data_IF_015910705392
#
_entry.id   IF_015910705392
#
_cell.length_a   1.000
_cell.length_b   1.000
_cell.length_c   1.000
_cell.angle_alpha   90.00
_cell.angle_beta   90.00
_cell.angle_gamma   90.00
#
_symmetry.space_group_name_H-M   'P 1'
#
loop_
_entity.id
_entity.type
_entity.pdbx_description
1 polymer ?
#
# COMPACT_ATOMS: atom_id res chain seq x y z
N UNK A 1 41.35 37.24 -49.03
CA UNK A 1 40.96 35.74 -49.90
C UNK A 1 39.45 35.08 -49.76
N UNK A 2 38.98 34.99 -50.60
CA UNK A 2 37.78 34.64 -50.45
C UNK A 2 37.87 33.05 -50.45
N UNK A 3 36.86 32.18 -49.11
CA UNK A 3 37.07 31.04 -49.42
C UNK A 3 36.54 30.21 -50.66
N UNK A 4 37.01 29.01 -50.75
CA UNK A 4 37.46 28.54 -52.44
C UNK A 4 35.93 28.08 -52.38
N UNK A 5 35.15 27.60 -51.71
CA UNK A 5 34.16 26.45 -51.00
C UNK A 5 33.11 28.32 -50.12
N UNK A 6 32.07 28.05 -50.90
CA UNK A 6 31.32 29.26 -49.79
C UNK A 6 29.59 28.87 -50.63
N UNK A 7 29.09 29.36 -49.94
CA UNK A 7 27.32 29.35 -50.03
C UNK A 7 26.75 30.45 -49.92
N UNK A 8 25.79 30.96 -50.44
CA UNK A 8 25.08 32.38 -50.67
C UNK A 8 23.36 32.06 -50.48
N UNK A 9 22.85 33.68 -50.01
CA UNK A 9 21.62 33.52 -50.21
C UNK A 9 21.47 34.07 -51.55
N UNK A 10 20.65 33.38 -52.53
CA UNK A 10 19.74 34.19 -53.96
C UNK A 10 19.15 35.62 -53.54
N UNK A 11 19.14 36.45 -54.60
CA UNK A 11 18.15 37.80 -54.25
C UNK A 11 16.62 37.35 -54.10
N UNK A 12 16.14 36.24 -54.32
CA UNK A 12 14.75 35.31 -54.56
C UNK A 12 14.65 34.59 -52.82
N UNK A 13 16.07 33.95 -52.19
CA UNK A 13 16.25 33.24 -51.27
C UNK A 13 16.06 34.73 -49.88
N UNK A 14 16.46 35.78 -50.12
CA UNK A 14 16.27 36.68 -49.59
C UNK A 14 15.11 37.71 -49.37
N UNK A 15 14.60 37.48 -50.46
CA UNK A 15 13.20 38.09 -50.24
C UNK A 15 12.47 37.38 -49.86
N UNK A 16 12.20 36.15 -50.17
CA UNK A 16 11.17 35.04 -49.46
C UNK A 16 11.35 35.11 -47.99
N UNK A 17 12.98 34.55 -47.50
CA UNK A 17 13.23 35.19 -46.22
C UNK A 17 13.37 36.39 -45.61
N UNK A 18 13.06 37.61 -45.83
CA UNK A 18 12.69 38.46 -44.86
C UNK A 18 10.90 39.03 -45.34
N UNK A 19 9.89 38.45 -46.57
CA UNK A 19 8.90 37.95 -46.64
C UNK A 19 8.59 37.19 -45.17
N UNK A 20 9.06 36.38 -44.99
CA UNK A 20 8.26 35.16 -44.00
C UNK A 20 8.87 35.89 -42.76
N UNK A 21 9.75 36.35 -42.21
CA UNK A 21 10.60 37.03 -41.36
C UNK A 21 9.21 38.38 -40.81
N UNK A 22 8.93 39.00 -41.61
CA UNK A 22 7.87 40.20 -41.57
C UNK A 22 6.70 39.50 -41.67
N UNK A 23 6.18 38.39 -41.89
CA UNK A 23 4.95 37.80 -41.88
C UNK A 23 4.93 37.17 -40.48
N UNK A 24 5.80 36.96 -39.74
CA UNK A 24 6.28 35.85 -38.54
C UNK A 24 5.48 34.56 -39.19
N UNK A 25 5.82 34.13 -40.05
CA UNK A 25 6.36 32.93 -40.68
C UNK A 25 7.08 32.23 -41.25
N UNK A 26 7.25 30.50 -41.24
CA UNK A 26 8.60 30.36 -41.60
C UNK A 26 8.52 30.06 -42.99
N UNK A 27 9.88 30.28 -43.69
CA UNK A 27 10.26 30.02 -45.34
C UNK A 27 10.79 27.92 -45.23
N UNK A 28 9.34 27.43 -45.86
CA UNK A 28 9.90 26.30 -46.00
C UNK A 28 11.01 25.46 -47.13
N UNK A 29 11.74 24.80 -46.40
CA UNK A 29 12.82 24.37 -47.95
C UNK A 29 12.60 22.98 -47.80
N UNK A 30 12.24 22.37 -49.02
CA UNK A 30 11.95 20.74 -49.15
C UNK A 30 12.55 20.02 -49.80
N UNK A 31 13.36 20.52 -51.21
CA UNK A 31 14.54 19.69 -52.03
C UNK A 31 15.55 20.30 -51.72
N UNK A 32 16.73 19.75 -51.72
CA UNK A 32 17.89 20.27 -52.73
C UNK A 32 18.53 19.49 -53.88
N UNK A 33 19.05 20.31 -54.31
CA UNK A 33 20.07 19.81 -55.55
C UNK A 33 21.56 19.78 -55.66
N UNK A 34 21.96 18.93 -56.44
CA UNK A 34 23.21 18.97 -57.06
C UNK A 34 23.17 19.02 -58.70
N UNK A 35 24.42 19.82 -58.75
CA UNK A 35 24.76 19.84 -60.22
C UNK A 35 26.17 19.48 -60.55
N UNK A 36 26.41 19.47 -62.10
CA UNK A 36 28.05 18.79 -62.45
C UNK A 36 28.59 20.49 -62.92
N UNK A 37 28.33 21.84 -62.91
CA UNK A 37 28.71 22.53 -63.18
C UNK A 37 28.75 22.86 -64.81
N UNK A 38 28.19 21.85 -65.16
CA UNK A 38 28.51 21.74 -66.97
C UNK A 38 30.01 21.32 -67.10
N UNK A 39 30.71 20.61 -66.55
CA UNK A 39 32.07 20.51 -66.29
C UNK A 39 33.10 21.39 -65.82
N UNK A 40 32.44 22.67 -65.02
CA UNK A 40 33.58 23.35 -64.41
C UNK A 40 33.16 23.96 -63.04
N UNK A 41 34.50 24.01 -62.03
CA UNK A 41 33.28 24.17 -60.77
C UNK A 41 32.72 25.96 -61.13
N UNK A 42 31.53 25.83 -60.96
CA UNK A 42 30.38 27.26 -60.52
C UNK A 42 30.60 28.03 -59.39
N UNK A 43 31.00 29.72 -60.13
CA UNK A 43 31.27 30.51 -58.70
C UNK A 43 29.30 30.66 -58.26
N UNK A 44 29.17 30.71 -57.22
CA UNK A 44 28.04 30.98 -56.77
C UNK A 44 27.57 32.58 -57.06
N UNK A 45 26.74 32.88 -57.88
CA UNK A 45 25.87 34.28 -57.83
C UNK A 45 24.83 34.35 -57.51
N UNK A 46 24.20 35.21 -56.44
CA UNK A 46 23.43 35.84 -55.94
C UNK A 46 21.83 36.15 -57.04
N UNK A 47 22.63 36.30 -58.17
CA UNK A 47 21.33 36.60 -59.49
C UNK A 47 20.55 35.03 -59.82
N UNK A 48 21.17 33.80 -59.19
CA UNK A 48 21.09 32.60 -59.65
C UNK A 48 19.13 32.63 -59.06
N UNK A 49 18.95 31.42 -60.54
CA UNK A 49 17.33 31.42 -60.30
C UNK A 49 17.73 29.60 -60.43
N UNK A 50 18.50 29.15 -60.84
CA UNK A 50 18.98 27.91 -60.89
C UNK A 50 20.06 27.25 -61.21
N UNK A 51 20.78 25.71 -60.44
CA UNK A 51 22.14 25.35 -60.72
C UNK A 51 22.36 25.39 -62.52
N UNK A 52 23.29 25.93 -62.89
CA UNK A 52 23.98 26.00 -64.01
C UNK A 52 23.42 24.44 -64.73
N UNK A 53 23.93 23.57 -64.40
CA UNK A 53 23.43 22.21 -64.85
C UNK A 53 23.34 21.29 -63.50
N UNK A 54 22.07 21.30 -62.95
CA UNK A 54 21.25 20.26 -62.32
C UNK A 54 21.46 18.75 -62.85
N UNK A 55 21.86 18.07 -61.93
CA UNK A 55 21.38 16.45 -62.37
C UNK A 55 20.95 15.97 -61.51
N UNK A 56 20.49 16.17 -60.25
CA UNK A 56 19.75 16.21 -59.33
C UNK A 56 18.83 16.65 -58.20
N UNK A 57 17.71 16.34 -57.85
CA UNK A 57 17.04 16.91 -57.11
C UNK A 57 16.02 15.96 -56.06
N UNK A 58 16.12 15.99 -54.96
CA UNK A 58 15.69 14.94 -54.14
C UNK A 58 15.37 16.12 -53.04
N UNK A 59 14.55 15.30 -51.97
CA UNK A 59 14.37 16.25 -50.57
C UNK A 59 14.92 15.96 -49.63
N UNK A 60 15.12 17.26 -48.61
CA UNK A 60 16.04 17.20 -47.62
C UNK A 60 15.98 16.19 -46.78
N UNK A 61 17.02 15.36 -46.09
CA UNK A 61 16.74 14.56 -45.12
C UNK A 61 16.91 14.87 -43.61
N UNK A 62 17.59 15.99 -43.53
CA UNK A 62 17.87 17.06 -42.68
C UNK A 62 18.16 18.17 -42.18
N UNK A 63 17.26 19.20 -41.60
CA UNK A 63 17.57 20.48 -41.39
C UNK A 63 18.01 20.49 -40.16
N UNK A 64 19.26 21.45 -39.62
CA UNK A 64 20.02 21.51 -38.82
C UNK A 64 20.37 22.42 -38.16
N UNK A 65 20.30 23.68 -37.03
CA UNK A 65 20.99 24.52 -36.61
C UNK A 65 22.56 23.96 -35.89
N UNK A 66 23.50 24.88 -36.28
CA UNK A 66 24.79 24.84 -35.55
C UNK A 66 24.76 24.98 -34.12
N UNK A 67 24.88 23.94 -33.46
CA UNK A 67 24.94 24.45 -31.67
C UNK A 67 25.86 25.46 -31.66
N UNK A 68 27.04 25.59 -32.01
CA UNK A 68 28.47 26.10 -31.94
C UNK A 68 27.88 27.34 -32.35
N UNK A 69 27.50 27.69 -33.64
CA UNK A 69 27.30 28.50 -34.68
C UNK A 69 25.44 28.94 -34.48
N UNK A 70 24.69 29.92 -33.65
CA UNK A 70 22.95 29.73 -33.99
C UNK A 70 22.50 30.26 -34.85
N UNK A 71 23.67 31.30 -35.57
CA UNK A 71 23.34 31.67 -36.89
C UNK A 71 23.42 30.68 -38.63
N UNK A 72 24.18 29.96 -38.11
CA UNK A 72 24.37 28.66 -39.33
C UNK A 72 23.45 27.49 -39.47
N UNK A 73 22.86 27.32 -40.55
CA UNK A 73 21.72 26.06 -41.13
C UNK A 73 22.37 25.32 -41.38
N UNK A 74 22.39 24.11 -41.40
CA UNK A 74 23.18 22.94 -42.12
C UNK A 74 21.71 21.71 -42.72
N UNK A 75 21.67 22.02 -44.10
CA UNK A 75 20.94 21.34 -44.59
C UNK A 75 22.03 19.88 -45.22
N UNK A 76 20.91 18.90 -45.20
CA UNK A 76 21.59 17.41 -45.21
C UNK A 76 20.51 16.63 -46.56
N UNK A 77 20.90 16.20 -47.48
CA UNK A 77 20.57 15.58 -48.39
C UNK A 77 21.60 14.33 -48.25
N UNK A 78 21.02 12.81 -48.43
CA UNK A 78 21.56 11.80 -48.76
C UNK A 78 21.54 10.97 -50.10
N UNK A 79 22.54 10.93 -50.90
CA UNK A 79 21.85 10.49 -51.99
C UNK A 79 22.36 8.74 -52.40
N UNK A 80 21.38 8.03 -52.72
CA UNK A 80 21.20 6.37 -52.23
C UNK A 80 22.56 6.26 -53.42
N UNK A 81 22.60 4.85 -53.13
CA UNK A 81 23.38 4.11 -53.88
C UNK A 81 23.37 3.75 -55.86
N UNK A 82 21.78 3.68 -56.08
CA UNK A 82 21.33 3.32 -56.81
C UNK A 82 21.07 5.01 -58.13
N UNK A 83 21.32 6.36 -57.65
CA UNK A 83 21.43 7.34 -58.06
C UNK A 83 22.81 8.08 -57.95
N UNK A 84 23.30 7.58 -59.16
CA UNK A 84 24.90 8.40 -59.85
C UNK A 84 25.20 8.94 -61.51
N UNK A 85 26.37 8.31 -61.24
CA UNK A 85 26.90 8.89 -63.04
C UNK A 85 26.76 10.13 -63.03
N UNK A 86 27.07 10.87 -62.00
CA UNK A 86 27.27 12.41 -62.38
C UNK A 86 28.36 13.08 -60.99
N UNK A 87 29.14 13.95 -61.79
CA UNK A 87 30.01 14.92 -60.86
C UNK A 87 29.04 16.07 -59.92
N UNK A 88 29.62 16.08 -58.90
CA UNK A 88 29.08 16.90 -57.92
C UNK A 88 30.27 18.24 -58.01
N UNK A 89 29.26 19.53 -58.04
CA UNK A 89 30.64 20.96 -58.05
C UNK A 89 29.32 21.90 -57.51
N UNK A 90 28.08 21.52 -57.73
CA UNK A 90 27.14 22.76 -56.88
C UNK A 90 26.28 22.34 -56.03
N UNK A 91 25.94 23.32 -55.54
CA UNK A 91 24.23 22.47 -54.50
C UNK A 91 23.69 23.51 -54.01
N UNK A 92 21.96 23.28 -54.51
CA UNK A 92 21.41 24.21 -54.37
C UNK A 92 19.86 23.94 -53.14
N UNK A 93 19.62 24.81 -52.72
CA UNK A 93 18.63 24.58 -51.57
C UNK A 93 17.51 25.33 -52.53
N UNK A 94 16.09 24.60 -52.16
CA UNK A 94 14.69 24.78 -53.06
C UNK A 94 13.76 24.86 -52.50
N UNK A 95 12.72 25.83 -52.34
CA UNK A 95 11.47 26.04 -51.62
C UNK A 95 10.18 25.37 -51.71
N UNK A 96 8.99 24.92 -51.36
CA UNK A 96 7.92 24.37 -51.84
C UNK A 96 7.25 24.89 -52.91
N UNK A 97 7.95 26.13 -53.29
CA UNK A 97 7.24 26.62 -54.53
C UNK A 97 8.52 26.36 -55.97
N UNK A 98 9.57 25.49 -55.72
CA UNK A 98 10.87 25.27 -56.73
C UNK A 98 11.69 26.33 -56.74
N UNK A 99 11.28 27.25 -56.02
CA UNK A 99 12.26 28.41 -56.18
C UNK A 99 14.17 28.42 -55.05
N UNK A 100 15.18 28.68 -56.15
CA UNK A 100 16.08 28.55 -55.77
C UNK A 100 16.63 29.33 -54.67
N UNK A 101 16.71 28.97 -53.05
CA UNK A 101 17.08 29.84 -52.42
C UNK A 101 18.20 30.42 -51.52
N UNK A 102 19.20 28.98 -51.63
CA UNK A 102 20.71 29.27 -51.72
C UNK A 102 21.21 28.13 -52.25
N UNK A 103 22.33 28.92 -53.22
CA UNK A 103 23.13 28.32 -54.09
C UNK A 103 24.34 28.38 -53.55
N UNK A 104 25.42 27.38 -53.43
CA UNK A 104 26.94 26.85 -53.36
C UNK A 104 27.31 26.11 -53.89
N UNK A 105 28.85 26.36 -53.87
CA UNK A 105 30.15 25.49 -54.64
C UNK A 105 30.60 24.23 -53.85
N UNK A 106 30.86 23.05 -54.27
CA UNK A 106 31.55 22.20 -53.42
C UNK A 106 32.70 21.35 -54.35
N UNK A 107 33.52 20.77 -53.23
CA UNK A 107 34.50 19.80 -53.67
C UNK A 107 34.41 19.25 -55.35
N UNK A 108 34.59 19.04 -56.34
CA UNK A 108 34.67 18.25 -57.25
C UNK A 108 34.58 16.38 -57.30
N UNK A 109 33.48 16.30 -56.35
CA UNK A 109 33.41 14.70 -56.51
C UNK A 109 32.55 14.01 -57.44
N UNK A 110 33.04 12.73 -57.55
CA UNK A 110 32.37 11.78 -58.66
C UNK A 110 31.16 11.21 -57.91
N UNK A 111 30.38 10.79 -58.05
CA UNK A 111 29.19 9.95 -57.75
C UNK A 111 28.85 8.51 -58.29
N UNK A 112 29.89 7.57 -58.34
CA UNK A 112 29.34 6.81 -59.09
C UNK A 112 28.16 5.61 -59.03
N UNK A 113 27.19 5.84 -59.83
CA UNK A 113 25.87 4.35 -60.04
C UNK A 113 26.47 3.28 -60.01
N UNK A 114 25.63 2.03 -59.26
CA UNK A 114 25.96 1.18 -58.85
C UNK A 114 26.08 0.09 -60.03
N UNK A 115 25.56 0.22 -61.17
CA UNK A 115 26.05 -0.06 -62.68
C UNK A 115 27.58 0.44 -63.05
N UNK A 116 28.24 1.20 -62.41
CA UNK A 116 29.24 1.23 -62.99
C UNK A 116 30.24 -0.34 -61.98
N UNK A 117 29.51 -0.50 -61.25
CA UNK A 117 30.28 -1.99 -60.43
C UNK A 117 30.99 -1.36 -58.97
N UNK A 118 30.51 -0.23 -58.79
CA UNK A 118 30.68 0.73 -57.60
C UNK A 118 29.43 1.46 -57.20
N UNK A 119 28.98 1.07 -56.07
CA UNK A 119 27.71 1.71 -55.09
C UNK A 119 27.87 2.50 -53.85
N UNK A 120 28.01 3.93 -54.01
CA UNK A 120 27.77 4.71 -52.85
C UNK A 120 27.18 5.40 -52.50
N UNK A 121 27.20 5.49 -50.88
CA UNK A 121 26.30 6.30 -50.52
C UNK A 121 27.17 7.78 -49.91
N UNK A 122 26.38 8.78 -50.71
CA UNK A 122 26.79 10.29 -50.57
C UNK A 122 25.94 11.11 -50.03
N UNK A 123 26.58 11.89 -48.60
CA UNK A 123 25.69 12.68 -47.86
C UNK A 123 26.42 14.03 -48.36
N UNK A 124 25.65 14.74 -48.35
CA UNK A 124 26.08 16.05 -48.78
C UNK A 124 25.38 17.10 -47.89
N UNK A 125 26.08 17.95 -47.59
CA UNK A 125 25.49 18.99 -46.64
C UNK A 125 26.06 20.34 -46.72
N UNK A 126 24.98 21.65 -47.18
CA UNK A 126 25.32 23.06 -47.34
C UNK A 126 25.02 23.68 -45.91
N UNK A 127 25.88 24.23 -45.72
CA UNK A 127 25.87 25.22 -44.47
C UNK A 127 25.33 26.54 -45.21
N UNK A 128 24.37 26.99 -44.51
CA UNK A 128 23.88 28.42 -44.89
C UNK A 128 24.33 29.28 -43.65
N UNK A 129 24.69 30.65 -43.49
CA UNK A 129 24.46 31.50 -43.01
C UNK A 129 23.16 32.37 -43.35
N UNK A 130 22.37 32.50 -41.71
CA UNK A 130 21.27 33.13 -41.90
C UNK A 130 21.24 34.60 -40.84
N UNK A 131 20.27 34.82 -41.32
CA UNK A 131 20.61 36.49 -40.09
C UNK A 131 19.11 36.17 -38.97
N UNK A 132 18.86 34.73 -39.41
CA UNK A 132 17.49 34.18 -38.57
C UNK A 132 16.90 33.08 -38.55
N UNK A 133 17.69 32.16 -38.19
CA UNK A 133 17.73 30.82 -38.27
C UNK A 133 16.40 30.03 -37.87
N UNK A 134 15.04 30.74 -37.03
CA UNK A 134 14.30 30.06 -36.60
C UNK A 134 12.70 30.76 -37.69
N UNK A 135 13.36 31.64 -38.71
CA UNK A 135 12.63 31.57 -39.89
C UNK A 135 13.01 31.23 -40.84
N UNK A 136 13.09 30.04 -40.89
CA UNK A 136 13.22 28.19 -41.82
C UNK A 136 12.76 27.18 -40.67
N UNK A 137 12.18 26.51 -42.02
CA UNK A 137 11.86 25.16 -41.33
C UNK A 137 12.05 24.04 -42.37
N UNK A 138 12.13 22.98 -41.90
CA UNK A 138 11.93 21.92 -42.39
C UNK A 138 10.35 20.87 -42.66
N UNK A 139 10.02 20.82 -44.07
CA UNK A 139 8.72 20.16 -43.86
C UNK A 139 9.10 18.55 -43.62
N UNK A 140 9.18 17.70 -42.87
CA UNK A 140 9.81 16.36 -42.83
C UNK A 140 8.63 15.70 -43.60
N UNK A 141 9.39 14.99 -44.73
CA UNK A 141 8.47 13.80 -45.20
C UNK A 141 9.21 12.80 -44.41
N UNK A 142 8.68 11.83 -43.83
CA UNK A 142 9.57 10.84 -42.89
C UNK A 142 9.74 9.14 -44.15
N UNK A 143 8.85 9.50 -45.00
CA UNK A 143 8.65 8.11 -45.85
C UNK A 143 9.27 7.69 -47.00
N UNK A 144 11.10 8.96 -47.17
CA UNK A 144 11.61 9.13 -48.29
C UNK A 144 13.41 9.08 -47.77
N UNK A 145 13.21 9.42 -46.25
CA UNK A 145 14.85 9.40 -45.70
C UNK A 145 15.62 7.77 -45.07
N UNK A 146 16.16 7.65 -46.15
CA UNK A 146 17.67 6.81 -45.02
C UNK A 146 17.91 7.52 -44.09
N UNK A 147 17.34 6.95 -42.83
CA UNK A 147 18.43 7.63 -41.41
C UNK A 147 19.50 7.31 -41.47
N UNK A 148 19.87 8.54 -41.30
CA UNK A 148 21.77 8.60 -40.82
C UNK A 148 22.01 7.74 -39.91
N UNK A 149 23.13 6.69 -39.78
CA UNK A 149 23.73 6.20 -38.57
C UNK A 149 23.30 7.16 -37.32
N UNK A 150 23.77 8.55 -37.70
CA UNK A 150 23.77 9.51 -36.26
C UNK A 150 22.33 9.35 -35.72
N UNK A 151 21.27 9.63 -36.42
CA UNK A 151 19.72 9.98 -36.54
C UNK A 151 19.51 8.98 -35.47
N UNK A 152 19.96 7.54 -36.34
CA UNK A 152 19.75 6.33 -35.62
C UNK A 152 20.05 5.93 -34.16
N UNK A 153 21.26 6.36 -34.02
CA UNK A 153 22.11 5.96 -32.83
C UNK A 153 21.55 7.08 -31.26
N UNK A 154 21.42 8.58 -31.65
CA UNK A 154 20.31 9.51 -31.10
C UNK A 154 19.01 9.07 -30.89
N UNK A 155 18.34 8.51 -31.73
CA UNK A 155 16.90 8.14 -31.12
C UNK A 155 16.90 6.80 -30.20
N UNK A 156 18.23 5.91 -30.61
CA UNK A 156 18.30 5.07 -29.05
C UNK A 156 18.62 5.23 -28.09
N UNK A 157 19.78 6.66 -27.96
CA UNK A 157 20.14 6.74 -26.65
C UNK A 157 19.28 7.56 -26.06
N UNK A 158 18.12 8.38 -26.37
CA UNK A 158 16.95 9.48 -26.17
C UNK A 158 16.23 8.32 -25.68
N UNK A 159 16.09 7.01 -26.29
CA UNK A 159 14.74 6.15 -25.95
C UNK A 159 15.98 5.41 -24.68
N UNK A 160 16.96 5.10 -24.45
CA UNK A 160 17.42 3.97 -23.65
C UNK A 160 17.57 5.47 -22.04
N UNK A 161 17.72 6.90 -22.72
CA UNK A 161 17.50 7.94 -21.50
C UNK A 161 16.48 8.10 -20.79
N UNK A 162 14.68 8.15 -21.78
CA UNK A 162 13.96 8.05 -21.22
C UNK A 162 13.20 7.51 -19.99
N UNK A 163 12.85 7.77 -18.77
CA UNK A 163 12.57 6.91 -18.28
C UNK A 163 10.85 6.30 -18.20
N UNK A 164 10.53 6.61 -19.16
CA UNK A 164 9.33 5.61 -19.96
C UNK A 164 8.93 5.92 -20.94
N UNK A 165 10.18 5.01 -21.89
CA UNK A 165 9.92 5.48 -23.61
C UNK A 165 8.85 4.83 -24.33
N UNK A 166 7.91 3.52 -23.14
CA UNK A 166 6.97 3.31 -23.76
C UNK A 166 5.44 3.42 -23.27
N UNK A 167 4.78 4.63 -23.33
CA UNK A 167 4.07 5.00 -21.89
C UNK A 167 2.65 4.27 -22.50
N UNK A 168 2.55 3.09 -23.45
CA UNK A 168 1.90 2.29 -23.06
C UNK A 168 1.85 1.03 -22.38
N UNK A 169 2.61 0.88 -21.33
CA UNK A 169 2.92 0.23 -20.77
C UNK A 169 3.09 0.67 -19.30
N UNK A 170 3.18 -0.31 -18.00
CA UNK A 170 3.47 0.60 -16.56
C UNK A 170 4.99 0.37 -16.41
N UNK A 171 5.53 1.33 -15.77
CA UNK A 171 6.85 1.72 -15.34
C UNK A 171 7.44 0.13 -14.87
N UNK A 172 8.48 0.09 -14.86
CA UNK A 172 8.87 -1.54 -14.18
C UNK A 172 9.05 -1.22 -12.45
N UNK A 173 9.52 0.38 -12.06
CA UNK A 173 10.11 0.66 -10.56
C UNK A 173 8.79 1.21 -10.42
N UNK A 174 7.95 0.96 -9.37
CA UNK A 174 6.54 1.33 -9.01
C UNK A 174 5.81 2.06 -9.54
N UNK A 175 4.96 1.04 -10.51
CA UNK A 175 4.10 1.27 -11.71
C UNK A 175 2.69 1.78 -11.21
N UNK A 176 2.12 3.05 -11.35
CA UNK A 176 1.03 3.06 -11.29
C UNK A 176 0.03 1.98 -11.87
N UNK A 177 -0.79 1.55 -11.35
CA UNK A 177 -1.79 0.49 -12.96
C UNK A 177 -2.96 1.31 -12.97
N UNK A 178 -3.69 1.57 -14.03
CA UNK A 178 -4.79 2.12 -14.68
C UNK A 178 -6.02 0.97 -15.03
N UNK A 179 -6.92 1.08 -14.92
CA UNK A 179 -7.97 0.47 -15.32
C UNK A 179 -8.56 -0.54 -14.28
N UNK A 180 -8.96 -1.80 -14.06
CA UNK A 180 -8.54 -3.49 -14.03
C UNK A 180 -7.56 -4.10 -13.90
N UNK A 181 -6.65 -4.03 -13.18
CA UNK A 181 -5.27 -4.89 -13.51
C UNK A 181 -5.98 -6.78 -12.64
N UNK A 182 -5.49 -7.08 -13.57
CA UNK A 182 -5.53 -9.22 -13.31
C UNK A 182 -4.21 -9.37 -12.90
N UNK A 183 -4.23 -10.10 -12.08
CA UNK A 183 -2.91 -11.03 -11.62
C UNK A 183 -3.62 -12.85 -11.39
N UNK A 184 -2.93 -13.91 -11.14
CA UNK A 184 -2.93 -15.26 -10.86
C UNK A 184 -3.14 -14.63 -9.15
N UNK A 185 -4.23 -15.45 -8.88
CA UNK A 185 -4.92 -15.50 -7.70
C UNK A 185 -4.01 -16.68 -6.63
N UNK A 186 -3.47 -15.94 -5.92
CA UNK A 186 -2.21 -16.96 -4.94
C UNK A 186 -2.92 -18.29 -4.26
N UNK A 187 -2.44 -19.54 -4.02
CA UNK A 187 -2.89 -20.49 -2.97
C UNK A 187 -3.08 -19.38 -1.44
N UNK A 188 -3.75 -20.49 -0.85
CA UNK A 188 -4.36 -19.46 0.50
C UNK A 188 -2.65 -20.22 1.49
N UNK A 189 -2.94 -19.23 2.53
CA UNK A 189 -1.42 -19.10 3.20
C UNK A 189 -0.10 -18.84 2.99
N UNK A 190 0.03 -18.02 1.29
CA UNK A 190 0.94 -17.25 0.76
C UNK A 190 1.63 -16.15 1.54
N UNK A 191 2.62 -16.30 1.86
CA UNK A 191 3.18 -15.09 2.31
C UNK A 191 4.74 -14.65 1.90
N UNK A 192 4.82 -13.97 0.37
CA UNK A 192 5.28 -13.17 -0.43
C UNK A 192 5.47 -11.79 -0.60
N UNK A 193 6.36 -11.55 -1.38
CA UNK A 193 6.02 -10.18 -1.67
C UNK A 193 5.50 -9.77 -3.28
N UNK A 194 4.60 -10.95 -3.33
CA UNK A 194 3.68 -10.98 -4.91
C UNK A 194 2.30 -9.86 -4.38
N UNK A 195 1.85 -9.36 -5.50
CA UNK A 195 0.68 -8.61 -5.30
C UNK A 195 -0.50 -9.68 -4.89
N UNK A 196 -1.25 -8.97 -4.19
CA UNK A 196 -2.24 -9.99 -3.58
C UNK A 196 -3.37 -9.55 -4.74
N UNK A 197 -4.23 -10.25 -5.46
CA UNK A 197 -5.61 -10.43 -6.13
C UNK A 197 -6.53 -9.76 -5.23
N UNK A 198 -7.76 -9.36 -5.33
CA UNK A 198 -9.20 -8.88 -4.66
C UNK A 198 -9.45 -10.38 -4.63
N UNK A 199 -9.59 -11.53 -4.95
CA UNK A 199 -9.94 -12.88 -4.76
C UNK A 199 -9.03 -12.96 -3.42
N UNK A 200 -8.12 -13.20 -3.49
CA UNK A 200 -7.00 -14.02 -2.66
C UNK A 200 -7.24 -12.72 -1.17
N UNK A 201 -7.78 -11.36 -1.34
CA UNK A 201 -7.80 -10.70 -0.52
C UNK A 201 -9.34 -10.91 0.44
N UNK A 202 -10.30 -11.39 -0.52
CA UNK A 202 -11.98 -11.78 -0.18
C UNK A 202 -11.49 -12.55 0.48
N UNK A 203 -10.92 -14.21 -0.24
CA UNK A 203 -10.77 -15.25 0.83
C UNK A 203 -10.25 -14.85 2.09
N UNK A 204 -9.21 -14.22 2.22
CA UNK A 204 -8.04 -14.11 3.89
C UNK A 204 -8.98 -13.26 4.64
N UNK A 205 -10.07 -12.62 4.35
CA UNK A 205 -10.90 -11.98 4.51
C UNK A 205 -12.37 -12.78 5.02
N UNK A 206 -12.58 -13.21 4.03
CA UNK A 206 -13.60 -14.70 4.86
C UNK A 206 -13.20 -15.61 5.67
N UNK A 207 -12.11 -16.19 5.48
CA UNK A 207 -10.99 -16.96 6.70
C UNK A 207 -11.00 -16.10 8.13
N UNK A 208 -10.69 -14.89 7.92
CA UNK A 208 -10.30 -14.11 9.28
C UNK A 208 -12.05 -13.81 9.73
N UNK A 209 -13.08 -13.81 8.93
CA UNK A 209 -14.31 -13.54 9.97
C UNK A 209 -14.95 -15.06 9.83
N UNK A 210 -14.31 -15.44 9.18
CA UNK A 210 -14.67 -17.44 10.04
C UNK A 210 -14.00 -17.20 11.53
N UNK A 211 -12.89 -17.46 11.41
CA UNK A 211 -12.15 -17.10 12.50
C UNK A 211 -12.97 -16.05 13.81
N UNK A 212 -13.38 -15.00 13.40
CA UNK A 212 -14.19 -14.34 14.59
C UNK A 212 -14.91 -14.01 14.47
N UNK A 213 -15.89 -14.73 13.35
CA UNK A 213 -17.44 -14.68 13.36
C UNK A 213 -17.95 -16.18 13.81
N UNK A 214 -17.10 -16.56 14.84
CA UNK A 214 -18.03 -17.53 15.71
C UNK A 214 -19.01 -17.33 16.27
N UNK A 215 -19.73 -16.28 15.29
CA UNK A 215 -21.63 -16.49 15.60
C UNK A 215 -22.38 -16.45 14.77
N UNK A 216 -22.23 -16.74 13.92
CA UNK A 216 -23.49 -17.27 12.87
C UNK A 216 -23.14 -18.49 11.97
N UNK A 217 -23.92 -19.23 11.76
CA UNK A 217 -24.54 -20.78 10.94
C UNK A 217 -23.98 -21.75 11.96
N UNK A 218 -25.08 -22.04 13.07
CA UNK A 218 -26.04 -22.95 12.53
C UNK A 218 -25.33 -24.58 13.32
N UNK A 219 -24.32 -24.84 13.03
CA UNK A 219 -24.05 -26.48 13.08
C UNK A 219 -22.48 -27.22 13.95
N UNK A 220 -22.49 -26.43 14.90
CA UNK A 220 -21.05 -27.25 15.51
C UNK A 220 -21.15 -26.88 16.87
N UNK A 221 -21.40 -27.64 18.09
CA UNK A 221 -21.09 -27.48 19.04
C UNK A 221 -20.61 -26.48 20.32
N UNK A 222 -21.73 -26.03 20.97
CA UNK A 222 -21.76 -26.28 22.19
C UNK A 222 -20.03 -25.67 23.07
N UNK A 223 -19.98 -23.83 22.75
CA UNK A 223 -18.95 -23.75 23.73
C UNK A 223 -19.82 -22.39 24.04
N UNK A 224 -20.08 -23.14 25.64
CA UNK A 224 -19.63 -21.94 26.10
C UNK A 224 -19.26 -20.50 25.93
N UNK A 225 -19.95 -19.45 25.86
CA UNK A 225 -19.90 -18.22 25.32
C UNK A 225 -19.15 -17.32 26.40
N UNK A 226 -18.14 -17.00 26.41
CA UNK A 226 -17.28 -15.94 27.55
C UNK A 226 -18.88 -14.96 28.40
N UNK A 227 -19.33 -14.90 27.23
CA UNK A 227 -20.31 -14.05 27.93
C UNK A 227 -21.50 -14.66 28.55
N UNK A 228 -21.50 -15.78 28.51
CA UNK A 228 -22.64 -16.99 29.02
C UNK A 228 -22.39 -16.94 30.67
N UNK A 229 -21.24 -16.93 31.06
CA UNK A 229 -20.68 -17.22 31.83
C UNK A 229 -19.93 -15.44 33.23
N UNK A 230 -19.98 -14.59 32.39
CA UNK A 230 -20.07 -13.25 33.16
C UNK A 230 -21.10 -13.21 33.93
N UNK A 231 -20.34 -12.93 35.36
CA UNK A 231 -20.19 -12.59 36.63
C UNK A 231 -20.36 -13.76 37.49
N UNK A 232 -20.39 -14.95 37.30
CA UNK A 232 -20.56 -16.20 37.42
C UNK A 232 -19.39 -16.11 38.41
N UNK A 233 -18.91 -16.78 39.91
CA UNK A 233 -17.84 -16.66 40.18
C UNK A 233 -17.41 -18.46 40.04
N UNK A 234 -15.69 -18.85 39.65
CA UNK A 234 -15.50 -20.39 39.01
C UNK A 234 -14.55 -20.10 40.10
N UNK A 235 -14.04 -21.51 40.73
CA UNK A 235 -13.00 -22.04 41.25
C UNK A 235 -11.60 -21.88 39.96
N UNK A 236 -10.83 -20.99 40.90
CA UNK A 236 -9.61 -21.36 40.11
C UNK A 236 -8.17 -21.48 40.68
N UNK A 237 -7.37 -22.07 40.03
CA UNK A 237 -6.06 -23.02 41.25
C UNK A 237 -5.33 -22.32 41.02
N UNK A 238 -4.52 -21.02 40.20
CA UNK A 238 -3.42 -20.57 40.57
C UNK A 238 -3.80 -19.05 41.69
N UNK A 239 -2.91 -18.30 42.18
CA UNK A 239 -3.01 -17.06 43.19
C UNK A 239 -3.10 -15.99 42.28
N UNK A 240 -2.62 -15.78 40.76
CA UNK A 240 -2.97 -14.62 40.04
C UNK A 240 -3.75 -15.34 39.32
N UNK A 241 -5.12 -14.27 39.07
CA UNK A 241 -6.27 -14.29 37.85
C UNK A 241 -5.67 -14.15 36.98
N UNK A 242 -6.01 -15.34 35.65
CA UNK A 242 -5.55 -14.74 34.39
C UNK A 242 -6.03 -13.71 33.87
N UNK A 243 -5.47 -13.09 32.64
CA UNK A 243 -6.14 -11.51 31.95
C UNK A 243 -7.60 -11.74 31.60
N UNK A 244 -8.40 -10.41 32.25
CA UNK A 244 -9.79 -10.76 31.61
C UNK A 244 -10.37 -11.30 33.06
N UNK A 245 -9.94 -11.75 33.81
CA UNK A 245 -10.52 -12.24 34.84
C UNK A 245 -10.34 -11.36 36.49
N UNK A 246 -11.19 -11.48 37.08
CA UNK A 246 -11.35 -10.37 38.23
C UNK A 246 -11.40 -11.79 39.60
N UNK A 247 -10.72 -11.69 40.74
CA UNK A 247 -10.99 -12.05 41.78
C UNK A 247 -11.99 -11.13 42.63
N UNK A 248 -13.21 -12.55 43.20
CA UNK A 248 -14.10 -12.38 43.97
C UNK A 248 -13.76 -12.02 45.38
N UNK A 249 -13.14 -10.46 45.80
CA UNK A 249 -12.59 -10.14 46.98
C UNK A 249 -12.41 -8.89 47.95
N UNK A 250 -14.11 -8.57 47.51
CA UNK A 250 -14.12 -7.40 47.90
C UNK A 250 -14.05 -5.94 46.95
N UNK A 251 -13.37 -6.14 45.79
CA UNK A 251 -12.91 -5.35 44.72
C UNK A 251 -14.22 -4.41 44.34
N UNK A 252 -13.39 -3.42 44.16
CA UNK A 252 -14.42 -2.44 43.26
C UNK A 252 -13.87 -3.05 41.49
N UNK A 253 -14.79 -2.63 40.65
CA UNK A 253 -14.21 -2.71 38.96
C UNK A 253 -14.99 -1.76 38.31
N UNK A 254 -13.88 -0.86 37.60
CA UNK A 254 -14.35 -0.21 36.01
C UNK A 254 -15.86 -0.85 34.96
N UNK A 255 -16.88 0.22 35.28
CA UNK A 255 -18.18 -0.14 34.73
C UNK A 255 -18.38 -0.25 33.16
N UNK A 256 -17.10 0.70 32.13
CA UNK A 256 -17.50 0.82 31.30
C UNK A 256 -15.93 0.28 30.70
N UNK A 257 -15.25 -0.03 31.44
CA UNK A 257 -14.30 -1.24 31.19
C UNK A 257 -14.89 -2.90 30.65
N UNK A 258 -16.18 -3.07 32.09
CA UNK A 258 -16.89 -4.60 32.23
C UNK A 258 -17.96 -4.24 32.16
N UNK A 259 -18.48 -3.78 31.06
CA UNK A 259 -20.01 -3.53 30.84
C UNK A 259 -21.49 -4.77 31.29
N UNK A 260 -20.83 -5.87 31.03
CA UNK A 260 -21.58 -7.23 31.08
C UNK A 260 -21.64 -7.25 32.32
N UNK A 261 -20.07 -7.49 32.98
CA UNK A 261 -19.88 -7.20 34.86
C UNK A 261 -20.85 -6.03 35.37
N UNK A 262 -21.00 -4.89 34.72
CA UNK A 262 -22.13 -3.93 35.65
C UNK A 262 -23.27 -4.36 35.43
N UNK A 263 -23.74 -5.37 34.44
CA UNK A 263 -25.30 -5.47 34.23
C UNK A 263 -25.60 -6.84 35.55
N UNK A 264 -24.75 -7.57 35.89
CA UNK A 264 -24.95 -8.77 36.93
C UNK A 264 -24.31 -8.10 38.74
N UNK A 265 -23.44 -7.03 38.65
CA UNK A 265 -22.95 -6.85 39.62
C UNK A 265 -23.52 -5.20 39.72
N UNK A 266 -24.30 -4.47 39.41
CA UNK A 266 -24.79 -2.85 39.04
C UNK A 266 -24.07 -2.07 40.14
N UNK A 267 -23.88 -2.52 41.47
CA UNK A 267 -22.48 -1.58 42.55
C UNK A 267 -21.51 -1.65 41.51
N UNK A 268 -20.83 -2.07 40.89
CA UNK A 268 -19.48 -1.78 40.10
C UNK A 268 -18.48 -2.49 41.48
N UNK A 269 -18.71 -3.45 42.33
CA UNK A 269 -17.90 -4.47 43.15
C UNK A 269 -18.87 -5.64 43.34
N UNK A 270 -17.36 -6.25 43.45
CA UNK A 270 -17.89 -7.89 43.08
C UNK A 270 -17.73 -8.29 45.11
N UNK A 271 -18.55 -9.59 45.00
CA UNK A 271 -18.69 -9.83 46.57
C UNK A 271 -17.57 -10.58 46.88
N UNK A 272 -16.76 -10.41 48.33
CA UNK A 272 -15.70 -10.93 48.88
C UNK A 272 -15.98 -12.49 49.25
N UNK A 273 -15.80 -13.45 48.46
CA UNK A 273 -15.67 -14.94 48.74
C UNK A 273 -15.27 -15.79 49.68
N UNK A 274 -13.80 -15.29 49.68
CA UNK A 274 -12.74 -15.68 50.79
C UNK A 274 -13.56 -16.31 51.59
N UNK A 275 -13.21 -17.56 52.05
CA UNK A 275 -13.74 -18.69 53.62
C UNK A 275 -15.15 -18.71 53.65
N UNK A 276 -15.63 -18.03 52.43
CA UNK A 276 -17.55 -17.93 52.06
C UNK A 276 -18.06 -19.81 51.04
N UNK A 277 -18.72 -19.96 51.88
CA UNK A 277 -19.55 -20.89 50.56
C UNK A 277 -20.84 -20.58 50.01
N UNK A 278 -20.71 -20.91 48.42
CA UNK A 278 -21.97 -20.45 48.05
C UNK A 278 -23.08 -21.40 48.44
N UNK A 279 -24.30 -20.54 49.18
CA UNK A 279 -25.81 -21.71 49.06
C UNK A 279 -26.59 -21.54 48.58
N UNK A 280 -27.60 -22.26 47.91
CA UNK A 280 -28.81 -21.41 47.34
C UNK A 280 -29.55 -20.79 48.23
N UNK A 281 -30.01 -19.58 47.41
CA UNK A 281 -31.07 -18.69 47.69
C UNK A 281 -32.34 -19.14 47.55
N UNK A 282 -33.57 -18.77 48.72
CA UNK A 282 -34.27 -19.79 49.31
C UNK A 282 -35.59 -19.59 47.74
N UNK A 283 -35.16 -17.94 47.21
CA UNK A 283 -36.39 -17.76 46.36
C UNK A 283 -38.06 -18.36 46.72
N UNK A 284 -38.41 -18.16 48.34
CA UNK A 284 -39.68 -18.51 48.49
C UNK A 284 -39.76 -20.22 48.37
N UNK A 285 -38.92 -20.96 48.57
CA UNK A 285 -39.10 -22.34 48.85
C UNK A 285 -39.38 -22.54 50.38
N UNK A 286 -38.86 -21.73 51.44
CA UNK A 286 -38.99 -21.77 52.25
C UNK A 286 -37.82 -22.80 53.54
N UNK A 287 -36.43 -23.15 52.67
CA UNK A 287 -35.91 -23.64 53.47
C UNK A 287 -34.69 -22.66 53.93
N UNK A 288 -34.71 -21.78 54.00
CA UNK A 288 -34.25 -20.34 54.04
C UNK A 288 -34.56 -19.39 54.03
N UNK A 289 -35.49 -19.14 54.88
CA UNK A 289 -37.10 -18.20 54.75
C UNK A 289 -36.37 -17.11 55.13
N UNK A 290 -35.85 -15.62 54.77
CA UNK A 290 -35.95 -14.41 54.80
C UNK A 290 -34.43 -13.77 54.62
N UNK A 291 -33.87 -14.25 53.88
CA UNK A 291 -32.43 -13.87 52.99
C UNK A 291 -32.81 -13.15 51.55
N UNK A 292 -32.15 -12.10 51.61
CA UNK A 292 -31.80 -11.74 49.73
C UNK A 292 -30.55 -12.37 49.25
N UNK A 293 -30.53 -12.34 48.27
CA UNK A 293 -29.67 -13.22 46.98
C UNK A 293 -28.09 -11.80 47.78
N UNK A 294 -27.29 -12.37 47.52
CA UNK A 294 -25.79 -12.00 48.10
C UNK A 294 -25.68 -11.92 49.70
N UNK A 295 -26.92 -11.82 50.18
CA UNK A 295 -27.08 -12.10 51.30
C UNK A 295 -25.46 -12.28 52.53
N UNK A 296 -24.65 -12.33 53.17
CA UNK A 296 -24.14 -13.63 54.10
C UNK A 296 -24.60 -13.74 55.42
N UNK A 297 -24.24 -15.34 55.69
CA UNK A 297 -24.92 -16.07 56.93
C UNK A 297 -23.83 -16.91 57.80
N UNK A 298 -24.05 -16.12 58.77
CA UNK A 298 -22.39 -16.71 59.54
C UNK A 298 -22.74 -18.38 59.70
N UNK A 299 -21.45 -19.33 60.16
CA UNK A 299 -21.70 -20.55 60.22
C UNK A 299 -22.50 -20.80 61.48
N UNK A 300 -23.18 -22.05 60.92
CA UNK A 300 -23.86 -22.70 62.25
C UNK A 300 -23.23 -23.76 63.74
N UNK A 301 -23.47 -23.35 65.10
CA UNK A 301 -22.26 -24.30 65.86
C UNK A 301 -23.61 -25.63 66.46
N UNK A 302 -22.72 -26.62 66.42
CA UNK A 302 -23.48 -28.21 66.94
C UNK A 302 -23.85 -28.38 68.49
N UNK A 303 -24.51 -28.47 69.00
CA UNK A 303 -25.29 -28.91 69.98
C UNK A 303 -25.28 -30.57 70.04
N UNK A 304 -24.70 -31.43 71.17
CA UNK A 304 -24.62 -32.63 71.56
C UNK A 304 -25.25 -32.79 72.32
N UNK A 305 -26.36 -34.00 72.52
CA UNK A 305 -26.72 -34.93 73.57
C UNK A 305 -26.65 -36.45 73.50
N UNK A 306 -26.65 -36.93 74.68
CA UNK A 306 -26.32 -38.36 74.70
C UNK A 306 -27.74 -38.85 75.36
N UNK A 307 -27.97 -39.90 74.62
CA UNK A 307 -29.35 -40.90 75.47
C UNK A 307 -29.21 -41.35 76.12
N UNK A 308 -28.16 -41.80 77.11
CA UNK A 308 -27.71 -42.78 78.41
C UNK A 308 -27.72 -41.75 79.98
N UNK A 309 -28.51 -41.53 80.16
CA UNK A 309 -28.47 -41.31 81.47
C UNK A 309 -27.52 -40.32 82.32
N UNK A 310 -28.15 -39.75 83.68
CA UNK A 310 -27.31 -39.23 84.95
C UNK A 310 -26.00 -38.28 84.78
N UNK A 311 -26.59 -37.25 85.08
CA UNK A 311 -25.33 -36.03 84.99
C UNK A 311 -24.20 -36.06 85.20
N UNK A 312 -23.54 -36.52 84.04
CA UNK A 312 -22.11 -35.61 83.76
C UNK A 312 -22.07 -35.32 82.56
N UNK A 313 -22.25 -33.98 82.17
CA UNK A 313 -22.38 -33.20 80.92
C UNK A 313 -20.93 -33.33 79.87
N UNK A 314 -20.72 -34.44 78.98
CA UNK A 314 -19.80 -34.37 78.14
C UNK A 314 -20.25 -33.42 77.19
N UNK A 315 -19.75 -31.91 77.27
CA UNK A 315 -19.40 -30.87 76.18
C UNK A 315 -18.34 -31.42 75.08
N UNK A 316 -17.93 -31.18 73.88
CA UNK A 316 -17.18 -31.21 72.81
C UNK A 316 -16.32 -30.09 72.75
N UNK A 317 -15.18 -30.51 73.89
CA UNK A 317 -13.73 -29.70 74.34
C UNK A 317 -12.72 -29.64 72.99
N UNK A 318 -12.77 -28.67 72.11
CA UNK A 318 -11.84 -28.63 70.98
C UNK A 318 -10.90 -27.56 71.61
N UNK A 319 -9.94 -28.12 71.55
CA UNK A 319 -8.49 -26.95 71.23
C UNK A 319 -8.57 -26.33 69.64
N UNK A 320 -8.93 -24.88 69.96
CA UNK A 320 -8.41 -24.20 68.02
C UNK A 320 -7.49 -24.55 67.86
N UNK A 321 -6.34 -24.86 68.08
CA UNK A 321 -5.13 -24.97 67.32
C UNK A 321 -5.02 -26.51 67.22
N UNK A 322 -5.13 -27.85 68.21
CA UNK A 322 -5.04 -28.93 67.52
C UNK A 322 -6.00 -29.30 67.08
N UNK A 323 -7.49 -29.01 66.69
CA UNK A 323 -8.80 -29.61 65.60
C UNK A 323 -8.63 -28.69 64.59
N UNK A 324 -7.53 -27.74 64.03
CA UNK A 324 -8.02 -27.00 63.24
C UNK A 324 -8.62 -26.29 62.94
N UNK A 325 -9.74 -25.74 63.82
CA UNK A 325 -11.04 -25.18 63.73
C UNK A 325 -10.79 -23.77 63.51
N UNK A 326 -11.59 -22.61 62.93
CA UNK A 326 -11.43 -21.32 62.48
C UNK A 326 -11.57 -20.64 64.04
N UNK A 327 -11.46 -19.73 64.20
CA UNK A 327 -11.69 -18.91 65.24
C UNK A 327 -13.27 -18.33 65.26
N UNK A 328 -14.24 -17.97 66.23
CA UNK A 328 -14.64 -17.82 66.42
C UNK A 328 -15.08 -16.27 67.03
N UNK A 329 -15.28 -15.39 66.18
CA UNK A 329 -15.15 -13.79 65.99
C UNK A 329 -16.79 -13.27 67.18
N UNK A 330 -16.66 -13.24 68.38
CA UNK A 330 -17.38 -12.85 69.31
C UNK A 330 -18.50 -11.63 68.80
N UNK A 331 -17.51 -10.46 68.30
CA UNK A 331 -18.51 -9.84 67.90
C UNK A 331 -19.58 -10.00 66.74
N UNK A 332 -19.02 -10.69 65.94
CA UNK A 332 -19.99 -11.05 64.59
C UNK A 332 -21.08 -11.93 65.09
N UNK A 333 -21.21 -12.56 66.24
CA UNK A 333 -22.33 -13.52 66.78
C UNK A 333 -23.15 -12.74 67.82
N UNK A 334 -23.56 -12.12 68.16
CA UNK A 334 -23.95 -11.07 69.01
C UNK A 334 -25.60 -11.43 69.82
N UNK A 335 -25.82 -11.87 70.87
CA UNK A 335 -26.46 -12.08 71.27
C UNK A 335 -26.51 -13.98 72.24
N UNK A 336 -25.32 -14.53 71.38
CA UNK A 336 -24.62 -15.60 71.75
C UNK A 336 -23.55 -15.94 73.30
N UNK A 337 -24.00 -16.68 74.18
CA UNK A 337 -22.68 -17.03 75.22
C UNK A 337 -21.74 -17.81 74.28
N UNK A 338 -20.55 -16.90 74.24
CA UNK A 338 -19.65 -17.63 73.71
C UNK A 338 -18.54 -18.08 74.89
N UNK A 339 -18.17 -19.08 75.65
CA UNK A 339 -17.29 -19.12 76.76
C UNK A 339 -16.27 -19.51 76.14
N UNK A 340 -14.89 -18.60 76.60
CA UNK A 340 -14.03 -18.48 76.26
C UNK A 340 -12.73 -18.83 77.70
N UNK A 341 -12.29 -19.48 78.81
CA UNK A 341 -11.37 -19.43 79.58
C UNK A 341 -10.00 -20.01 78.83
N UNK A 342 -8.78 -18.83 79.24
CA UNK A 342 -7.57 -19.10 79.12
C UNK A 342 -7.21 -21.16 79.96
N UNK A 343 -8.07 -20.65 81.35
CA UNK A 343 -8.16 -21.27 82.46
C UNK A 343 -9.51 -21.86 83.39
N UNK A 344 -9.81 -22.97 83.16
CA UNK A 344 -10.76 -23.47 83.79
C UNK A 344 -11.88 -23.42 83.84
N UNK A 345 -13.26 -24.35 83.65
CA UNK A 345 -14.42 -24.70 82.97
C UNK A 345 -15.85 -24.32 84.53
N UNK A 346 -16.82 -23.79 83.90
CA UNK A 346 -18.20 -23.73 84.85
C UNK A 346 -19.64 -24.04 84.06
N UNK A 347 -20.45 -24.63 84.84
CA UNK A 347 -21.39 -25.19 84.37
C UNK A 347 -22.99 -24.53 84.36
N UNK A 348 -23.76 -24.25 83.62
CA UNK A 348 -24.73 -24.08 83.59
C UNK A 348 -25.98 -24.70 82.17
N UNK A 349 -26.90 -24.65 82.80
CA UNK A 349 -28.49 -25.56 82.74
C UNK A 349 -29.24 -25.23 80.97
N UNK A 350 -29.08 -25.90 80.15
CA UNK A 350 -30.69 -25.73 79.36
C UNK A 350 -30.68 -26.73 77.56
N UNK A 351 -31.86 -27.49 77.78
CA UNK A 351 -32.16 -27.83 76.04
C UNK A 351 -31.82 -28.06 75.14
N UNK A 352 -31.67 -29.18 74.33
CA UNK A 352 -32.02 -29.73 72.92
C UNK A 352 -31.34 -29.45 71.79
N UNK A 353 -31.20 -31.02 71.15
CA UNK A 353 -30.94 -31.16 69.61
C UNK A 353 -29.55 -30.96 68.88
N UNK A 354 -29.30 -32.22 68.65
CA UNK A 354 -28.61 -32.21 67.64
C UNK A 354 -28.56 -31.58 66.15
N UNK A 355 -28.23 -30.03 65.59
CA UNK A 355 -28.34 -29.40 64.87
C UNK A 355 -27.13 -29.70 63.73
N UNK A 356 -27.36 -29.91 62.04
CA UNK A 356 -26.07 -29.41 60.86
C UNK A 356 -25.99 -28.46 61.13
N UNK A 357 -24.28 -28.61 60.94
CA UNK A 357 -23.48 -27.58 61.01
C UNK A 357 -23.83 -27.12 59.85
N UNK A 358 -23.96 -25.74 59.57
CA UNK A 358 -24.08 -25.12 58.23
C UNK A 358 -22.75 -24.10 58.02
N UNK A 359 -21.94 -24.08 57.08
CA UNK A 359 -20.52 -23.07 57.16
C UNK A 359 -21.07 -21.85 57.06
N UNK A 360 -20.18 -20.79 57.23
CA UNK A 360 -20.17 -19.76 56.63
C UNK A 360 -20.56 -19.74 55.10
N UNK A 361 -21.35 -18.95 54.70
CA UNK A 361 -22.08 -18.79 53.17
C UNK A 361 -22.49 -17.48 52.80
N UNK A 362 -22.67 -17.38 51.73
CA UNK A 362 -23.72 -16.39 50.64
C UNK A 362 -25.04 -17.05 50.13
N UNK A 363 -25.79 -16.32 49.79
CA UNK A 363 -26.83 -16.89 49.06
C UNK A 363 -26.54 -16.03 47.60
N UNK A 364 -26.83 -17.48 46.82
CA UNK A 364 -26.77 -17.02 45.09
C UNK A 364 -27.67 -17.76 44.42
N UNK A 365 -28.13 -17.56 43.81
CA UNK A 365 -28.96 -18.37 42.65
C UNK A 365 -28.57 -19.00 41.59
N UNK A 366 -29.02 -20.31 41.74
CA UNK A 366 -28.48 -21.67 40.91
C UNK A 366 -29.33 -21.36 40.03
N UNK A 367 -28.74 -21.00 38.77
CA UNK A 367 -29.13 -21.00 37.50
C UNK A 367 -28.67 -22.06 36.38
N UNK A 368 -29.34 -23.25 35.65
CA UNK A 368 -28.76 -23.52 34.68
C UNK A 368 -29.01 -23.01 33.29
N UNK A 369 -28.37 -22.93 32.62
CA UNK A 369 -28.57 -22.43 30.69
C UNK A 369 -29.76 -23.50 30.54
N UNK A 370 -31.17 -22.54 29.69
CA UNK A 370 -32.62 -23.34 29.00
C UNK A 370 -31.47 -23.59 27.58
N UNK A 371 -31.09 -22.91 27.26
CA UNK A 371 -30.57 -23.54 25.70
C UNK A 371 -29.63 -22.43 25.35
#
# INVERSE_FOLDING_TARGET
>A
MGAKYFTLLTHTGEKKLAAAIAAGKTLELVQMGVGDGNGLLPTPDPLQTKLVNERRRGAINALTVDRDNTNQMIAEQVIPEHEGGFWLREIGLYDVDGDLIAVGNCPETYKPELKEGSGRVQTVRMVLIVSRTDAITLKFDPTVALATRRYADTLLADHIAAANPHRQYAPLESPVFSGNPTAPTAVAGTNTTQLATTAFVADAVAYAIGVLSGKTEASTKLKLDINDIVGIPQPWPQATAPDGWLKCNGQSFDKNRYPRLAQVYPSGVLPDLRGEFIRGWDDGRGVDSGRAVLSKQLGSLINYDDPASVATSDSLRMSVSTAQADSVIASEYQGMLLSYTSTNIATVNAIGYVGVTRPRNIAFNYIVRAA
#
